data_IF_829425714887
#
_entry.id   IF_829425714887
#
_cell.length_a   1.000
_cell.length_b   1.000
_cell.length_c   1.000
_cell.angle_alpha   90.00
_cell.angle_beta   90.00
_cell.angle_gamma   90.00
#
_symmetry.space_group_name_H-M   'P 1'
#
loop_
_entity.id
_entity.type
_entity.pdbx_description
1 polymer ?
#
# COMPACT_ATOMS: atom_id res chain seq x y z
N UNK A 1 13.39 -7.76 58.84
CA UNK A 1 12.27 -8.03 59.59
C UNK A 1 11.08 -6.99 58.31
N UNK A 2 10.69 -7.51 57.08
CA UNK A 2 9.71 -8.81 57.23
C UNK A 2 8.31 -8.32 57.28
N UNK A 3 7.76 -7.86 55.73
CA UNK A 3 6.60 -8.67 55.72
C UNK A 3 6.55 -8.85 54.62
N UNK A 4 6.26 -9.96 53.77
CA UNK A 4 5.64 -10.62 52.58
C UNK A 4 4.05 -10.59 52.60
N UNK A 5 3.25 -9.78 51.49
CA UNK A 5 2.10 -9.73 51.30
C UNK A 5 2.04 -10.69 50.17
N UNK A 6 1.48 -11.89 50.61
CA UNK A 6 1.06 -12.27 49.47
C UNK A 6 -0.73 -12.20 49.23
N UNK A 7 -1.24 -11.80 47.96
CA UNK A 7 -2.23 -11.58 47.82
C UNK A 7 -2.98 -12.88 47.41
N UNK A 8 -3.88 -13.64 47.79
CA UNK A 8 -4.45 -14.79 47.82
C UNK A 8 -5.66 -14.48 46.85
N UNK A 9 -5.63 -15.59 45.88
CA UNK A 9 -7.01 -15.43 44.62
C UNK A 9 -8.54 -15.97 44.93
N UNK A 10 -8.90 -14.89 46.06
CA UNK A 10 -10.28 -15.57 46.15
C UNK A 10 -11.74 -13.62 46.98
N UNK A 11 -11.55 -13.34 45.72
CA UNK A 11 -12.84 -12.57 46.29
C UNK A 11 -12.76 -11.76 44.84
N UNK A 12 -13.42 -12.22 43.96
CA UNK A 12 -13.99 -11.17 42.59
C UNK A 12 -15.02 -12.42 42.07
N UNK A 13 -16.16 -12.97 42.86
CA UNK A 13 -17.68 -13.33 43.13
C UNK A 13 -18.24 -11.95 42.61
N UNK A 14 -18.56 -11.35 41.60
CA UNK A 14 -19.65 -10.42 41.47
C UNK A 14 -20.96 -10.69 40.77
N UNK A 15 -22.16 -10.86 41.74
CA UNK A 15 -23.42 -11.44 41.30
C UNK A 15 -23.76 -10.75 39.83
N UNK A 16 -24.07 -11.58 38.83
CA UNK A 16 -24.77 -11.11 37.99
C UNK A 16 -25.70 -11.64 37.90
N UNK A 17 -26.79 -10.95 38.39
CA UNK A 17 -28.22 -11.19 38.20
C UNK A 17 -28.88 -10.55 37.42
N UNK A 18 -29.20 -11.05 36.54
CA UNK A 18 -29.81 -10.33 34.95
C UNK A 18 -31.19 -9.74 35.27
N UNK A 19 -31.23 -8.66 34.76
CA UNK A 19 -33.02 -8.60 34.43
C UNK A 19 -33.63 -8.90 33.38
N UNK A 20 -34.75 -9.43 33.83
CA UNK A 20 -35.60 -10.44 32.55
C UNK A 20 -36.09 -9.16 31.98
N UNK A 21 -35.98 -8.19 31.63
CA UNK A 21 -36.77 -7.37 31.13
C UNK A 21 -35.93 -6.49 30.01
N UNK A 22 -34.49 -7.44 29.25
CA UNK A 22 -33.85 -6.30 28.27
C UNK A 22 -33.85 -7.56 27.14
N UNK A 23 -35.22 -6.98 26.34
CA UNK A 23 -35.54 -7.83 25.31
C UNK A 23 -33.97 -7.11 24.38
N UNK A 24 -33.81 -8.16 23.38
CA UNK A 24 -32.42 -7.51 22.34
C UNK A 24 -33.20 -6.31 21.14
N UNK A 25 -33.29 -5.24 21.79
CA UNK A 25 -33.53 -4.31 20.13
C UNK A 25 -33.53 -4.67 19.26
N UNK A 26 -34.15 -4.85 18.44
CA UNK A 26 -34.62 -5.03 17.04
C UNK A 26 -33.40 -4.27 16.32
N UNK A 27 -31.94 -4.90 15.74
CA UNK A 27 -31.21 -4.37 15.26
C UNK A 27 -32.23 -3.48 13.71
N UNK A 28 -31.86 -2.16 13.75
CA UNK A 28 -32.71 -1.64 12.98
C UNK A 28 -31.48 -2.07 11.31
N UNK A 29 -32.11 -1.69 10.31
CA UNK A 29 -30.86 -2.44 9.40
C UNK A 29 -29.93 -1.61 9.13
N UNK A 30 -28.60 -2.32 8.89
CA UNK A 30 -27.70 -1.49 8.84
C UNK A 30 -27.62 -0.51 7.35
N UNK A 31 -27.13 0.64 7.74
CA UNK A 31 -27.61 1.72 6.70
C UNK A 31 -26.50 0.81 5.42
N UNK A 32 -26.34 0.24 4.99
CA UNK A 32 -25.19 -0.04 3.95
C UNK A 32 -24.54 0.85 3.42
N UNK A 33 -23.07 1.55 3.91
CA UNK A 33 -22.56 2.38 3.65
C UNK A 33 -22.27 2.30 1.83
N UNK A 34 -22.86 3.29 1.19
CA UNK A 34 -22.80 3.05 -0.15
C UNK A 34 -21.70 2.74 -1.08
N UNK A 35 -20.52 3.00 -0.14
CA UNK A 35 -19.35 2.52 -1.51
C UNK A 35 -18.85 1.11 -1.00
N UNK A 36 -19.45 0.26 0.23
CA UNK A 36 -19.08 -0.63 0.36
C UNK A 36 -19.74 -1.82 -0.18
N UNK A 37 -21.43 -1.62 -0.89
CA UNK A 37 -21.76 -2.16 -1.50
C UNK A 37 -21.25 -1.54 -3.10
N UNK A 38 -20.97 -0.89 -3.54
CA UNK A 38 -20.45 -0.91 -4.86
C UNK A 38 -19.15 -1.30 -4.91
N UNK A 39 -17.80 -1.49 -4.06
CA UNK A 39 -17.12 -2.42 -3.71
C UNK A 39 -17.05 -3.99 -4.05
N UNK A 40 -18.13 -4.36 -3.41
CA UNK A 40 -18.37 -5.47 -3.26
C UNK A 40 -18.52 -6.07 -5.13
N UNK A 41 -20.05 -4.96 -5.46
CA UNK A 41 -20.36 -5.11 -6.67
C UNK A 41 -19.01 -5.24 -7.68
N UNK A 42 -17.98 -4.71 -7.93
CA UNK A 42 -16.52 -4.38 -8.27
C UNK A 42 -16.13 -6.00 -8.03
N UNK A 43 -15.69 -6.13 -7.11
CA UNK A 43 -15.35 -7.40 -6.55
C UNK A 43 -15.94 -8.66 -7.39
N UNK A 44 -17.02 -8.76 -7.21
CA UNK A 44 -17.71 -10.07 -7.40
C UNK A 44 -17.35 -9.82 -9.61
N UNK A 45 -17.32 -8.59 -10.12
CA UNK A 45 -17.45 -8.49 -11.77
C UNK A 45 -15.96 -9.03 -12.36
N UNK A 46 -15.12 -8.37 -10.88
CA UNK A 46 -13.76 -8.98 -11.22
C UNK A 46 -13.40 -10.31 -11.06
N UNK A 47 -14.19 -11.19 -9.85
CA UNK A 47 -14.17 -12.66 -9.76
C UNK A 47 -14.55 -13.51 -11.08
N UNK A 48 -15.40 -12.96 -11.92
CA UNK A 48 -16.26 -13.29 -12.92
C UNK A 48 -14.91 -13.43 -13.98
N UNK A 49 -14.23 -12.68 -14.08
CA UNK A 49 -12.80 -12.74 -15.08
C UNK A 49 -11.65 -13.05 -14.62
N UNK A 50 -11.13 -12.67 -13.20
CA UNK A 50 -10.16 -13.55 -12.96
C UNK A 50 -10.00 -14.41 -11.88
N UNK A 51 -9.64 -15.36 -11.96
CA UNK A 51 -9.47 -16.69 -10.38
C UNK A 51 -8.70 -15.66 -9.48
N UNK A 52 -9.68 -15.26 -8.70
CA UNK A 52 -9.24 -14.59 -7.37
C UNK A 52 -9.85 -15.32 -6.22
N UNK A 53 -9.44 -15.01 -4.95
CA UNK A 53 -9.74 -15.28 -3.85
C UNK A 53 -10.42 -14.43 -3.18
N UNK A 54 -12.10 -14.14 -3.39
CA UNK A 54 -12.52 -12.57 -2.43
C UNK A 54 -12.61 -12.31 -1.21
N UNK A 55 -12.16 -13.97 -0.51
CA UNK A 55 -12.26 -13.92 0.96
C UNK A 55 -10.94 -13.03 1.08
N UNK A 56 -9.79 -13.67 1.11
CA UNK A 56 -8.57 -13.57 1.33
C UNK A 56 -7.49 -12.62 0.30
N UNK A 57 -8.13 -12.13 -0.74
CA UNK A 57 -7.23 -11.20 -1.23
C UNK A 57 -7.70 -9.78 -1.75
N UNK A 58 -6.86 -8.80 -0.84
CA UNK A 58 -7.14 -7.65 -0.82
C UNK A 58 -6.37 -6.57 -1.92
N UNK A 59 -6.13 -7.15 -2.82
CA UNK A 59 -5.69 -6.55 -4.02
C UNK A 59 -6.80 -5.29 -4.22
N UNK A 60 -7.57 -5.47 -4.68
CA UNK A 60 -8.56 -3.85 -5.13
C UNK A 60 -8.41 -3.26 -4.14
N UNK A 61 -8.56 -3.31 -2.73
CA UNK A 61 -8.52 -2.84 -1.56
C UNK A 61 -7.31 -1.61 -1.92
N UNK A 62 -5.87 -2.26 -2.05
CA UNK A 62 -5.06 -1.62 -1.39
C UNK A 62 -4.59 -0.87 -2.52
N UNK A 63 -4.93 -1.11 -4.00
CA UNK A 63 -4.98 -0.64 -5.23
C UNK A 63 -6.08 0.99 -5.08
N UNK A 64 -7.44 0.31 -4.99
CA UNK A 64 -8.17 1.82 -4.40
C UNK A 64 -7.80 2.78 -3.33
N UNK A 65 -7.68 2.14 -2.12
CA UNK A 65 -6.93 2.80 -1.35
C UNK A 65 -5.66 3.08 -1.77
N UNK A 66 -5.00 3.41 -2.51
CA UNK A 66 -3.38 3.76 -2.93
C UNK A 66 -3.94 5.34 -3.99
N UNK A 67 -4.69 4.55 -5.25
CA UNK A 67 -5.45 5.79 -5.64
C UNK A 67 -6.39 7.37 -5.08
N UNK A 68 -6.74 6.47 -4.02
CA UNK A 68 -7.57 7.41 -3.10
C UNK A 68 -6.40 8.20 -2.41
N UNK A 69 -5.88 7.78 -1.85
CA UNK A 69 -4.43 8.31 -0.69
C UNK A 69 -3.89 9.65 -1.52
N UNK A 70 -3.67 9.89 -3.06
CA UNK A 70 -3.43 11.44 -3.35
C UNK A 70 -4.44 12.82 -2.77
N UNK A 71 -5.15 12.38 -2.35
CA UNK A 71 -6.06 13.41 -1.65
C UNK A 71 -5.37 13.75 -0.02
N UNK A 72 -5.05 12.51 0.51
CA UNK A 72 -3.57 13.12 1.60
C UNK A 72 -3.12 13.59 1.65
N UNK A 73 -2.27 14.69 3.05
CA UNK A 73 -1.42 15.17 3.13
C UNK A 73 -0.26 14.60 2.45
N UNK A 74 0.46 13.25 2.86
CA UNK A 74 1.10 12.70 2.32
C UNK A 74 0.55 11.25 1.40
N UNK A 75 0.43 11.08 -0.21
CA UNK A 75 0.22 9.88 -0.99
C UNK A 75 0.99 8.99 -0.42
N UNK A 76 0.26 7.95 -0.48
CA UNK A 76 1.31 6.39 -0.48
C UNK A 76 2.19 5.90 -1.88
N UNK A 77 3.48 5.30 -1.54
CA UNK A 77 3.47 4.56 -2.18
C UNK A 77 3.69 3.17 -2.02
N UNK A 78 2.69 2.57 -3.00
CA UNK A 78 2.65 0.90 -3.00
C UNK A 78 3.60 -0.15 -3.40
N UNK A 79 4.00 -0.89 -3.27
CA UNK A 79 4.56 -2.23 -4.12
C UNK A 79 3.87 -3.29 -4.07
N UNK A 80 3.62 -3.76 -4.72
CA UNK A 80 2.55 -5.28 -5.32
C UNK A 80 2.92 -5.95 -5.53
N UNK A 81 4.17 -6.62 -4.92
CA UNK A 81 4.42 -7.98 -4.81
C UNK A 81 4.14 -9.42 -5.05
N UNK A 82 4.11 -10.23 -6.08
CA UNK A 82 3.62 -11.32 -6.40
C UNK A 82 4.37 -12.17 -7.39
N UNK A 83 4.32 -13.18 -8.00
CA UNK A 83 4.78 -14.22 -8.83
C UNK A 83 3.96 -13.87 -10.37
N UNK A 84 5.07 -14.00 -11.13
CA UNK A 84 4.53 -13.73 -12.75
C UNK A 84 3.48 -13.99 -12.57
N UNK A 85 2.69 -13.61 -13.90
CA UNK A 85 1.09 -14.13 -14.08
C UNK A 85 0.07 -14.34 -12.95
N UNK A 86 0.29 -13.63 -11.92
CA UNK A 86 -0.48 -13.69 -10.60
C UNK A 86 -1.58 -12.86 -10.82
N UNK A 87 -2.13 -12.02 -12.04
CA UNK A 87 -3.35 -11.11 -12.13
C UNK A 87 -3.05 -9.91 -11.77
N UNK A 88 -1.57 -9.45 -11.33
CA UNK A 88 -1.50 -8.36 -11.07
C UNK A 88 -1.78 -6.94 -12.14
N UNK A 89 -1.52 -7.52 -12.99
CA UNK A 89 -0.89 -6.49 -14.31
C UNK A 89 -2.59 -5.98 -14.68
N UNK A 90 -3.25 -7.08 -14.54
CA UNK A 90 -5.08 -7.05 -15.45
C UNK A 90 -5.75 -6.03 -14.21
N UNK A 91 -5.41 -6.60 -13.08
CA UNK A 91 -6.35 -5.06 -12.18
C UNK A 91 -5.30 -3.72 -12.07
N UNK A 92 -3.89 -3.66 -12.25
CA UNK A 92 -3.74 -2.17 -12.95
C UNK A 92 -4.44 -2.02 -14.09
N UNK A 93 -4.85 -2.59 -15.24
CA UNK A 93 -5.46 -2.48 -16.87
C UNK A 93 -6.81 -1.62 -16.36
N UNK A 94 -7.28 -1.91 -14.84
CA UNK A 94 -8.55 -1.54 -15.08
C UNK A 94 -8.62 0.09 -14.56
N UNK A 95 -7.42 0.72 -14.25
CA UNK A 95 -7.37 2.04 -13.76
C UNK A 95 -6.92 3.04 -14.82
N UNK A 96 -6.66 2.27 -15.99
CA UNK A 96 -6.92 3.02 -17.87
C UNK A 96 -7.75 3.50 -17.66
N UNK A 97 -7.18 5.03 -18.44
CA UNK A 97 -8.05 5.68 -18.39
C UNK A 97 -8.52 7.13 -17.91
N UNK A 98 -8.67 6.86 -15.64
CA UNK A 98 -8.33 7.11 -15.09
C UNK A 98 -8.18 8.54 -15.16
N UNK A 99 -8.73 9.37 -14.21
CA UNK A 99 -8.50 11.23 -14.47
C UNK A 99 -6.70 10.96 -13.74
N UNK A 100 -6.16 11.85 -14.06
CA UNK A 100 -4.15 11.61 -13.73
C UNK A 100 -3.86 10.55 -13.24
N UNK A 101 -4.17 9.47 -14.39
CA UNK A 101 -3.54 8.08 -13.80
C UNK A 101 -2.70 8.10 -14.93
N UNK A 102 -1.34 7.64 -14.52
CA UNK A 102 -0.23 7.94 -15.20
C UNK A 102 0.38 6.67 -15.25
N UNK A 103 0.21 5.57 -16.50
CA UNK A 103 1.04 4.51 -16.63
C UNK A 103 2.52 4.49 -17.67
N UNK A 104 3.72 4.03 -16.80
CA UNK A 104 4.84 4.04 -17.53
C UNK A 104 5.33 2.83 -17.54
N UNK A 105 5.64 2.23 -18.70
CA UNK A 105 6.45 0.38 -18.73
C UNK A 105 8.15 0.56 -18.38
N UNK A 106 8.92 2.06 -18.46
CA UNK A 106 10.31 1.88 -18.34
C UNK A 106 10.35 2.96 -17.55
N UNK A 107 11.35 2.73 -16.65
CA UNK A 107 12.19 4.61 -15.92
C UNK A 107 13.50 4.28 -16.53
N UNK A 108 13.83 5.41 -16.80
CA UNK A 108 15.37 5.64 -16.94
C UNK A 108 15.84 6.88 -15.92
N UNK A 109 16.72 6.97 -15.31
CA UNK A 109 17.65 7.91 -14.52
C UNK A 109 17.02 9.35 -14.77
N UNK A 110 16.53 9.94 -16.11
CA UNK A 110 15.98 11.29 -16.27
C UNK A 110 14.55 11.39 -16.45
N UNK A 111 13.61 10.12 -16.24
CA UNK A 111 12.40 10.01 -17.08
C UNK A 111 11.37 11.03 -15.97
N UNK A 112 11.45 11.00 -14.52
CA UNK A 112 10.66 11.64 -13.56
C UNK A 112 10.95 12.73 -13.33
N UNK A 113 12.31 13.46 -13.10
CA UNK A 113 12.41 14.69 -12.80
C UNK A 113 13.77 14.75 -13.57
N UNK A 114 13.88 16.11 -14.71
CA UNK A 114 14.82 16.07 -15.34
C UNK A 114 15.52 17.37 -15.00
N UNK A 115 17.27 17.33 -15.24
CA UNK A 115 17.78 18.80 -15.05
C UNK A 115 17.93 19.13 -16.36
N UNK A 116 17.53 18.77 -17.65
CA UNK A 116 17.97 19.42 -19.04
C UNK A 116 17.13 20.96 -18.94
N UNK A 117 17.93 21.76 -19.33
CA UNK A 117 17.33 22.99 -20.01
C UNK A 117 16.42 23.14 -21.15
N UNK A 118 16.40 22.24 -21.92
CA UNK A 118 15.20 22.25 -22.98
C UNK A 118 14.20 21.01 -22.52
N UNK A 119 14.62 20.52 -21.95
CA UNK A 119 13.26 20.21 -20.79
C UNK A 119 12.19 20.75 -19.59
N UNK A 120 10.62 20.44 -19.81
CA UNK A 120 9.91 21.37 -19.03
C UNK A 120 10.24 20.43 -17.40
N UNK A 121 11.45 19.81 -17.24
CA UNK A 121 11.83 19.49 -15.84
C UNK A 121 11.33 18.43 -15.13
N UNK A 122 10.95 17.06 -16.54
CA UNK A 122 10.93 15.85 -16.51
C UNK A 122 9.23 15.02 -16.72
N UNK A 123 8.96 14.04 -16.76
CA UNK A 123 7.74 13.48 -16.46
C UNK A 123 6.73 14.42 -15.95
N UNK A 124 6.84 14.16 -14.39
CA UNK A 124 6.38 14.30 -13.15
C UNK A 124 5.53 15.97 -13.43
N UNK A 125 6.75 17.11 -13.42
CA UNK A 125 6.37 18.38 -13.73
C UNK A 125 6.13 18.37 -14.73
N UNK A 126 6.31 17.84 -16.05
CA UNK A 126 5.77 18.67 -17.17
C UNK A 126 4.08 18.10 -17.87
N UNK A 127 3.73 16.58 -17.15
CA UNK A 127 2.51 15.76 -17.42
C UNK A 127 1.64 15.64 -16.60
N UNK A 128 2.42 15.13 -15.14
CA UNK A 128 1.33 14.54 -14.11
C UNK A 128 1.24 16.23 -13.51
N UNK A 129 1.92 17.11 -13.36
CA UNK A 129 1.76 18.50 -12.30
C UNK A 129 1.81 18.52 -11.26
N UNK A 130 0.40 18.65 -10.83
CA UNK A 130 0.58 18.88 -9.13
C UNK A 130 0.09 17.87 -8.43
N UNK A 131 -0.65 16.95 -9.19
CA UNK A 131 -1.25 15.89 -8.50
C UNK A 131 -1.49 14.57 -9.45
N UNK A 132 -1.30 13.68 -8.99
CA UNK A 132 -1.61 12.03 -10.24
C UNK A 132 -1.13 11.00 -9.35
N UNK A 133 -1.58 10.02 -9.99
CA UNK A 133 -0.97 8.73 -9.52
C UNK A 133 -0.25 7.94 -10.73
N UNK A 134 1.26 7.86 -10.04
CA UNK A 134 2.45 7.17 -11.14
C UNK A 134 2.02 5.62 -10.85
N UNK A 135 1.51 5.01 -11.96
CA UNK A 135 1.68 3.30 -12.09
C UNK A 135 3.26 2.90 -12.72
N UNK A 136 3.80 1.78 -12.84
CA UNK A 136 4.65 0.96 -13.48
C UNK A 136 4.28 -0.44 -12.99
N UNK A 137 3.52 -0.70 -13.92
CA UNK A 137 3.23 -2.35 -13.80
C UNK A 137 4.68 -3.38 -14.10
N UNK A 138 5.79 -2.97 -14.13
CA UNK A 138 6.94 -4.08 -14.47
C UNK A 138 8.00 -3.20 -13.56
N UNK A 139 7.99 -3.22 -12.21
CA UNK A 139 9.16 -2.31 -11.72
C UNK A 139 10.34 -3.34 -11.50
N UNK A 140 9.89 -4.71 -11.65
CA UNK A 140 11.44 -5.50 -11.22
C UNK A 140 12.13 -4.79 -12.69
N UNK A 141 12.17 -4.37 -14.10
CA UNK A 141 12.65 -4.27 -14.62
C UNK A 141 13.98 -2.58 -14.25
N UNK A 142 13.69 -1.88 -13.16
CA UNK A 142 14.26 -1.02 -12.44
C UNK A 142 15.62 -1.45 -11.64
N UNK A 143 14.46 -2.85 -10.94
CA UNK A 143 15.42 -3.42 -9.81
C UNK A 143 16.40 -3.69 -10.61
N UNK A 144 16.33 -4.10 -11.80
CA UNK A 144 17.32 -4.72 -12.29
C UNK A 144 18.37 -4.32 -13.31
N UNK A 145 18.22 -2.50 -13.04
CA UNK A 145 19.31 -2.11 -13.76
C UNK A 145 20.64 -1.92 -12.83
N UNK A 146 21.62 -1.18 -13.23
CA UNK A 146 23.16 -1.09 -12.90
C UNK A 146 22.79 -0.22 -11.72
N UNK A 147 23.51 -0.75 -10.38
CA UNK A 147 23.51 0.31 -9.29
C UNK A 147 23.46 2.17 -9.65
N UNK A 148 24.00 2.67 -9.89
CA UNK A 148 24.02 4.00 -10.15
C UNK A 148 22.90 4.09 -10.68
N UNK A 149 22.23 3.50 -11.90
CA UNK A 149 21.02 4.25 -12.40
C UNK A 149 19.95 3.95 -11.50
N UNK A 150 19.89 2.49 -10.87
CA UNK A 150 18.63 2.61 -9.56
C UNK A 150 19.01 3.91 -8.51
N UNK A 151 20.19 4.13 -7.96
CA UNK A 151 19.72 5.26 -7.33
C UNK A 151 19.20 6.16 -7.43
N UNK A 152 19.71 6.61 -8.91
CA UNK A 152 19.16 7.89 -9.44
C UNK A 152 17.76 7.94 -9.38
N UNK A 153 16.99 6.73 -10.21
CA UNK A 153 15.49 6.52 -9.74
C UNK A 153 15.51 6.67 -8.74
N UNK A 154 15.68 5.80 -7.74
CA UNK A 154 15.22 6.27 -6.59
C UNK A 154 15.59 7.36 -5.66
N UNK A 155 16.21 7.98 -6.00
CA UNK A 155 16.44 9.45 -5.69
C UNK A 155 15.19 10.17 -6.10
N UNK A 156 14.81 10.42 -7.32
CA UNK A 156 13.59 11.04 -8.16
C UNK A 156 12.36 10.35 -7.67
N UNK A 157 12.32 9.48 -6.89
CA UNK A 157 11.07 8.91 -6.21
C UNK A 157 10.89 9.19 -5.09
N UNK A 158 12.33 9.44 -4.19
CA UNK A 158 12.03 10.23 -3.00
C UNK A 158 11.51 12.14 -3.27
N UNK A 159 11.83 12.49 -4.23
CA UNK A 159 11.58 14.01 -4.66
C UNK A 159 9.80 13.83 -4.83
N UNK A 160 9.63 12.79 -5.41
CA UNK A 160 8.31 12.86 -5.79
C UNK A 160 7.24 12.62 -4.43
N UNK A 161 7.67 11.65 -3.68
CA UNK A 161 7.22 11.04 -1.92
C UNK A 161 6.84 12.23 -1.56
N UNK A 162 8.40 13.33 -1.11
CA UNK A 162 8.22 14.32 -0.27
C UNK A 162 7.59 15.22 -0.38
N UNK A 163 7.31 14.99 -2.12
CA UNK A 163 6.22 16.14 -2.14
C UNK A 163 6.76 17.94 -3.16
N UNK A 164 7.85 17.79 -2.55
CA UNK A 164 8.74 19.13 -3.07
C UNK A 164 10.56 18.62 -3.31
N UNK A 165 10.86 19.17 -4.28
CA UNK A 165 11.71 19.08 -5.39
C UNK A 165 12.42 19.90 -6.41
N UNK A 166 13.49 20.13 -6.55
CA UNK A 166 14.39 20.62 -8.20
C UNK A 166 15.35 19.69 -8.43
N UNK A 167 15.58 19.42 -9.76
CA UNK A 167 16.64 19.42 -9.93
C UNK A 167 17.81 21.01 -10.83
N UNK A 168 18.79 21.39 -9.75
CA UNK A 168 19.64 22.20 -10.55
C UNK A 168 20.39 21.92 -11.29
N UNK A 169 20.65 22.37 -12.46
CA UNK A 169 21.22 22.57 -12.97
C UNK A 169 22.61 23.56 -13.46
N UNK A 170 23.74 23.18 -13.49
CA UNK A 170 24.84 23.75 -13.03
C UNK A 170 25.56 25.24 -14.08
N UNK A 171 24.42 25.15 -14.85
CA UNK A 171 24.28 26.24 -16.21
C UNK A 171 23.27 27.58 -16.20
N UNK A 172 22.15 27.31 -15.19
CA UNK A 172 21.66 28.57 -14.94
C UNK A 172 20.71 28.62 -13.88
N UNK A 173 21.93 29.60 -13.25
CA UNK A 173 21.15 30.15 -11.47
C UNK A 173 19.88 30.96 -11.47
N UNK A 174 19.66 31.68 -12.70
CA UNK A 174 18.70 32.72 -12.58
C UNK A 174 16.76 31.94 -12.90
N UNK A 175 17.24 30.84 -13.02
CA UNK A 175 15.59 29.73 -13.35
C UNK A 175 15.99 28.80 -12.39
N UNK A 176 16.58 28.62 -10.96
CA UNK A 176 16.52 27.23 -10.43
C UNK A 176 14.77 27.82 -9.43
N UNK A 177 14.90 28.75 -9.16
CA UNK A 177 13.28 28.57 -8.50
C UNK A 177 11.78 28.37 -9.36
N UNK A 178 11.98 28.80 -11.11
CA UNK A 178 11.34 28.02 -11.81
C UNK A 178 11.14 26.88 -12.11
N UNK A 179 11.52 26.15 -11.44
CA UNK A 179 12.30 24.04 -11.55
C UNK A 179 11.83 24.05 -10.26
N UNK A 180 11.42 24.47 -8.72
CA UNK A 180 10.87 23.77 -8.01
C UNK A 180 9.52 23.05 -8.51
N UNK A 181 9.67 21.95 -8.19
CA UNK A 181 8.20 21.06 -8.49
C UNK A 181 7.36 21.26 -6.85
N UNK A 182 6.31 21.28 -6.48
CA UNK A 182 5.51 20.88 -5.66
C UNK A 182 4.46 20.26 -6.03
N UNK A 183 3.88 19.05 -5.92
CA UNK A 183 2.70 18.65 -5.47
C UNK A 183 2.38 17.14 -5.05
N UNK A 184 1.78 16.31 -4.99
CA UNK A 184 1.24 15.04 -4.45
C UNK A 184 1.02 13.94 -5.25
N UNK A 185 1.68 13.09 -5.28
CA UNK A 185 2.08 12.15 -6.26
C UNK A 185 1.77 10.69 -5.49
N UNK A 186 0.84 10.02 -5.82
CA UNK A 186 0.64 8.35 -5.14
C UNK A 186 1.26 7.08 -6.86
N UNK A 187 2.24 6.85 -5.71
CA UNK A 187 2.91 5.25 -6.68
C UNK A 187 2.13 4.12 -6.30
N UNK A 188 1.90 3.26 -7.43
CA UNK A 188 1.56 1.78 -7.83
C UNK A 188 2.45 1.47 -8.45
N UNK A 189 3.46 -0.02 -7.44
CA UNK A 189 4.75 -0.06 -8.65
C UNK A 189 4.04 -2.13 -8.46
N UNK A 190 3.96 -2.83 -9.74
CA UNK A 190 4.39 -4.02 -9.42
C UNK A 190 5.42 -4.75 -9.55
N UNK A 191 5.92 -5.36 -8.62
CA UNK A 191 7.16 -6.42 -8.41
C UNK A 191 7.18 -7.77 -8.68
N UNK A 192 7.95 -8.70 -8.91
CA UNK A 192 8.45 -9.87 -8.51
C UNK A 192 8.63 -9.95 -7.06
N UNK A 193 8.95 -10.80 -6.40
CA UNK A 193 10.15 -11.89 -5.66
C UNK A 193 10.96 -11.45 -5.17
N UNK A 194 12.01 -10.28 -6.76
CA UNK A 194 13.19 -9.81 -6.45
C UNK A 194 12.96 -9.35 -5.67
N UNK A 195 12.15 -8.20 -5.57
CA UNK A 195 12.21 -7.35 -4.63
C UNK A 195 12.58 -7.42 -2.76
N UNK A 196 12.82 -8.65 -2.59
CA UNK A 196 13.25 -9.27 -0.94
C UNK A 196 14.46 -9.56 -0.96
N UNK A 197 15.56 -9.16 -2.29
CA UNK A 197 17.01 -9.08 -2.04
C UNK A 197 16.86 -7.68 -2.01
N UNK A 198 16.37 -6.66 -2.65
CA UNK A 198 16.40 -5.23 -1.83
C UNK A 198 15.71 -5.07 -0.91
N UNK A 199 14.77 -5.45 -0.29
CA UNK A 199 14.55 -5.30 1.10
C UNK A 199 15.64 -5.47 2.43
N UNK A 200 16.14 -6.53 2.29
CA UNK A 200 17.57 -6.72 2.83
C UNK A 200 18.87 -5.55 2.97
N UNK A 201 18.70 -4.65 2.01
CA UNK A 201 19.84 -3.69 1.68
C UNK A 201 18.68 -2.14 1.84
N UNK A 202 17.59 -1.97 2.79
CA UNK A 202 16.58 -0.90 1.98
C UNK A 202 17.10 0.48 2.87
N UNK A 203 18.22 0.63 2.98
CA UNK A 203 18.62 1.75 2.99
C UNK A 203 18.84 2.73 1.46
N UNK A 204 18.95 2.13 0.78
CA UNK A 204 18.72 2.79 -0.39
C UNK A 204 17.51 2.86 -1.10
N UNK A 205 16.34 2.64 -1.17
CA UNK A 205 15.13 2.41 -1.18
C UNK A 205 14.53 3.59 -0.31
N UNK A 206 14.69 3.84 0.68
CA UNK A 206 14.21 4.67 2.11
C UNK A 206 12.99 4.29 2.53
N UNK A 207 12.78 3.73 3.50
CA UNK A 207 11.14 3.23 4.12
C UNK A 207 9.83 4.31 3.66
N UNK A 208 9.93 4.50 2.32
CA UNK A 208 8.76 5.30 1.33
C UNK A 208 8.05 4.47 1.32
N UNK A 209 7.97 3.22 0.72
CA UNK A 209 7.20 2.37 0.52
C UNK A 209 6.61 1.24 1.68
N UNK A 210 5.18 1.49 1.07
CA UNK A 210 4.69 0.47 1.86
C UNK A 210 4.34 -1.33 0.32
N UNK A 211 4.84 -2.25 1.54
CA UNK A 211 4.09 -3.65 0.46
C UNK A 211 3.15 -3.90 0.98
N UNK A 212 3.02 -4.98 -0.24
CA UNK A 212 1.11 -5.74 -0.02
C UNK A 212 1.76 -6.92 -1.29
N UNK A 213 1.73 -8.18 0.21
CA UNK A 213 2.32 -9.89 -1.19
C UNK A 213 1.21 -9.97 -1.53
N UNK A 214 0.94 -10.06 -2.74
CA UNK A 214 -0.26 -10.37 -3.31
C UNK A 214 0.22 -12.08 -3.62
N UNK A 215 -0.60 -13.17 -3.44
CA UNK A 215 -0.97 -14.20 -3.44
C UNK A 215 -2.02 -14.68 -4.35
N UNK A 216 -1.28 -15.09 -5.48
CA UNK A 216 -2.76 -15.99 -6.50
C UNK A 216 -3.32 -16.86 -5.89
N UNK A 217 -4.46 -17.06 -6.05
CA UNK A 217 -5.36 -18.21 -5.58
C UNK A 217 -4.54 -19.54 -6.77
N UNK A 218 -4.28 -20.35 -6.09
CA UNK A 218 -3.64 -21.84 -6.41
C UNK A 218 -5.53 -22.61 -7.32
N UNK A 219 -5.62 -22.96 -7.86
CA UNK A 219 -6.63 -23.48 -8.94
C UNK A 219 -6.19 -24.64 -9.39
N UNK A 220 -7.05 -25.87 -9.19
CA UNK A 220 -7.02 -27.27 -9.80
C UNK A 220 -7.17 -27.12 -11.13
N UNK A 221 -7.18 -28.08 -11.85
CA UNK A 221 -7.80 -29.21 -13.15
C UNK A 221 -8.95 -28.31 -13.98
N UNK A 222 -9.31 -28.51 -12.60
CA UNK A 222 -10.90 -28.37 -13.29
C UNK A 222 -11.64 -27.03 -13.38
N UNK A 223 -11.05 -26.02 -11.90
CA UNK A 223 -10.98 -24.74 -12.35
C UNK A 223 -10.55 -24.26 -13.41
N UNK A 224 -9.46 -24.72 -13.47
CA UNK A 224 -8.36 -24.32 -14.78
C UNK A 224 -9.59 -24.52 -15.88
N UNK A 225 -10.11 -25.67 -16.42
CA UNK A 225 -10.62 -25.79 -17.14
C UNK A 225 -12.38 -25.23 -17.47
N UNK A 226 -12.99 -24.82 -16.35
CA UNK A 226 -14.01 -24.26 -15.91
C UNK A 226 -13.93 -22.57 -16.51
N UNK A 227 -12.74 -22.47 -15.76
CA UNK A 227 -12.02 -20.55 -16.21
C UNK A 227 -11.90 -20.72 -17.75
N UNK A 228 -11.38 -21.59 -18.73
CA UNK A 228 -10.80 -21.40 -19.80
C UNK A 228 -12.01 -21.92 -20.92
N UNK A 229 -13.30 -22.92 -20.60
CA UNK A 229 -14.56 -22.50 -21.44
C UNK A 229 -15.71 -21.17 -21.11
N UNK A 230 -15.40 -20.36 -20.19
CA UNK A 230 -16.19 -19.16 -19.79
C UNK A 230 -15.89 -18.08 -20.87
N UNK A 231 -17.26 -18.11 -21.88
CA UNK A 231 -17.78 -17.66 -22.81
C UNK A 231 -17.84 -15.66 -21.90
N UNK A 232 -17.74 -15.19 -20.79
CA UNK A 232 -17.87 -14.00 -20.65
C UNK A 232 -16.99 -12.93 -20.84
N UNK A 233 -16.62 -12.27 -21.67
CA UNK A 233 -15.27 -11.09 -21.73
C UNK A 233 -16.33 -10.41 -21.06
N UNK A 234 -15.78 -9.81 -19.78
CA UNK A 234 -16.29 -8.51 -19.25
C UNK A 234 -16.42 -7.14 -19.34
N UNK A 235 -17.33 -6.88 -19.42
CA UNK A 235 -17.86 -5.63 -19.70
C UNK A 235 -16.81 -4.29 -19.38
N UNK A 236 -15.25 -4.52 -19.95
CA UNK A 236 -13.91 -3.59 -18.88
C UNK A 236 -14.78 -2.20 -18.97
N UNK A 237 -15.42 -1.59 -20.31
CA UNK A 237 -15.72 -0.17 -19.91
C UNK A 237 -17.25 -0.06 -18.71
N UNK A 238 -17.48 -0.33 -18.37
CA UNK A 238 -18.54 -0.80 -17.48
C UNK A 238 -17.62 -0.59 -16.22
N UNK A 239 -17.33 -1.63 -15.86
CA UNK A 239 -15.81 -1.93 -14.64
C UNK A 239 -15.29 -0.71 -14.63
N UNK A 240 -14.40 0.01 -15.76
CA UNK A 240 -14.11 1.01 -15.04
C UNK A 240 -14.67 2.00 -15.07
N UNK A 241 -16.21 2.08 -15.43
CA UNK A 241 -16.66 3.26 -14.96
C UNK A 241 -17.17 2.82 -13.73
N UNK A 242 -17.34 2.06 -13.15
CA UNK A 242 -17.72 1.73 -11.58
C UNK A 242 -16.41 1.91 -10.57
N UNK A 243 -15.30 1.68 -11.28
CA UNK A 243 -14.50 1.51 -10.49
C UNK A 243 -13.85 3.11 -10.11
N UNK A 244 -13.99 4.08 -11.52
CA UNK A 244 -14.13 5.26 -10.94
C UNK A 244 -15.21 5.90 -10.08
N UNK A 245 -16.06 5.85 -10.55
CA UNK A 245 -17.48 5.97 -9.66
C UNK A 245 -17.16 5.64 -7.74
N UNK A 246 -16.63 4.50 -7.67
CA UNK A 246 -16.03 4.30 -6.65
C UNK A 246 -14.74 5.11 -5.49
N UNK A 247 -13.69 5.15 -6.38
CA UNK A 247 -12.79 6.19 -6.10
C UNK A 247 -13.18 7.49 -5.87
N UNK A 248 -14.29 8.11 -7.10
CA UNK A 248 -14.77 9.29 -6.20
C UNK A 248 -15.79 9.79 -5.14
N UNK A 249 -16.39 9.08 -5.02
CA UNK A 249 -17.25 8.85 -3.96
C UNK A 249 -16.45 8.38 -2.78
N UNK A 250 -15.19 7.50 -2.62
CA UNK A 250 -14.55 7.44 -1.38
C UNK A 250 -14.00 8.61 -1.50
N UNK A 251 -13.01 9.39 -1.79
CA UNK A 251 -12.15 10.51 -2.06
C UNK A 251 -13.32 11.28 -1.13
N UNK A 252 -14.74 11.29 -1.26
CA UNK A 252 -15.45 12.26 -0.67
C UNK A 252 -15.50 11.82 1.13
N UNK A 253 -15.82 10.45 1.32
CA UNK A 253 -15.75 9.93 2.41
C UNK A 253 -14.55 9.92 3.25
N UNK A 254 -13.18 10.43 2.89
CA UNK A 254 -12.20 10.33 3.92
C UNK A 254 -12.30 10.64 5.34
N UNK A 255 -12.39 10.14 6.20
CA UNK A 255 -12.07 10.38 8.12
C UNK A 255 -11.19 11.02 7.96
N UNK A 256 -11.48 12.22 8.80
CA UNK A 256 -10.86 13.16 9.38
C UNK A 256 -9.96 12.37 10.08
N UNK A 257 -10.38 11.69 10.96
CA UNK A 257 -9.82 11.12 12.26
C UNK A 257 -10.15 9.44 12.59
N UNK A 258 -9.67 9.01 12.98
CA UNK A 258 -9.56 7.58 12.72
C UNK A 258 -9.35 7.11 14.73
N UNK A 259 -10.68 6.07 15.67
CA UNK A 259 -10.67 5.54 16.57
C UNK A 259 -9.29 5.57 17.39
N UNK A 260 -8.98 5.52 18.40
CA UNK A 260 -7.55 6.10 19.34
C UNK A 260 -7.15 4.37 19.49
N UNK A 261 -7.95 3.46 19.60
CA UNK A 261 -7.71 1.94 19.53
C UNK A 261 -6.70 1.44 18.37
N UNK A 262 -7.81 1.92 17.37
CA UNK A 262 -6.86 1.53 15.58
C UNK A 262 -5.50 2.77 15.57
N UNK A 263 -5.68 3.52 16.23
CA UNK A 263 -4.31 4.34 16.61
C UNK A 263 -3.36 3.53 17.21
N UNK A 264 -3.52 3.42 18.48
CA UNK A 264 -2.52 2.23 18.74
C UNK A 264 -1.78 1.08 18.76
N UNK A 265 -2.62 0.53 17.81
CA UNK A 265 -2.85 -0.76 16.87
C UNK A 265 -1.76 -0.31 16.17
N UNK A 266 -1.76 0.65 15.19
CA UNK A 266 -1.10 1.11 13.69
C UNK A 266 0.27 1.71 14.62
N UNK A 267 0.21 2.21 15.09
CA UNK A 267 1.30 2.60 16.06
C UNK A 267 2.48 1.48 16.47
N UNK A 268 1.86 0.59 17.33
CA UNK A 268 1.89 -0.13 17.93
C UNK A 268 2.81 -1.69 16.37
N UNK A 269 2.13 -1.69 15.63
CA UNK A 269 2.74 -2.28 14.01
C UNK A 269 3.59 -1.75 13.52
N UNK A 270 3.62 -0.38 13.27
CA UNK A 270 4.92 0.74 12.71
C UNK A 270 6.29 0.47 13.83
N UNK A 271 6.35 0.43 15.16
CA UNK A 271 7.33 0.21 15.68
C UNK A 271 8.11 -1.19 15.65
N UNK A 272 6.85 -2.04 15.15
CA UNK A 272 7.31 -3.90 14.75
C UNK A 272 7.95 -3.36 14.26
N UNK A 273 7.07 -3.12 12.42
CA UNK A 273 7.37 -2.82 11.16
C UNK A 273 9.57 -2.57 11.26
N UNK A 274 9.32 -1.28 12.15
CA UNK A 274 10.61 -0.68 11.70
C UNK A 274 12.09 -1.54 12.71
N UNK A 275 11.49 -2.36 13.67
CA UNK A 275 12.77 -3.45 14.31
C UNK A 275 12.83 -4.62 13.05
N UNK A 276 11.52 -4.73 12.76
CA UNK A 276 11.70 -6.06 12.50
C UNK A 276 12.70 -5.95 10.55
N UNK A 277 12.34 -4.38 10.10
CA UNK A 277 13.24 -4.12 9.22
C UNK A 277 14.88 -3.75 9.39
N UNK A 278 15.44 -3.68 10.54
CA UNK A 278 16.68 -3.43 10.92
C UNK A 278 18.22 -4.18 10.06
N UNK A 279 18.54 -3.23 9.49
CA UNK A 279 19.46 -3.86 8.83
C UNK A 279 20.66 -5.05 9.33
N UNK A 280 20.95 -5.59 9.41
CA UNK A 280 22.63 -6.88 9.84
C UNK A 280 22.94 -6.99 8.61
N UNK A 281 24.19 -6.44 9.16
CA UNK A 281 25.47 -6.78 7.99
C UNK A 281 26.25 -7.67 8.44
N UNK A 282 26.62 -8.90 7.46
CA UNK A 282 27.41 -10.11 7.76
C UNK A 282 28.78 -9.91 6.87
N UNK A 283 29.44 -10.37 7.47
CA UNK A 283 31.08 -10.31 6.81
C UNK A 283 30.57 -11.19 5.33
N UNK A 284 31.09 -11.31 4.44
CA UNK A 284 30.85 -12.08 3.16
C UNK A 284 31.55 -13.44 3.44
N UNK A 285 32.66 -13.45 3.85
CA UNK A 285 33.34 -14.96 3.69
C UNK A 285 32.92 -15.39 5.15
N UNK A 286 32.86 -14.80 5.94
CA UNK A 286 32.69 -15.71 7.64
C UNK A 286 31.35 -16.05 8.06
N UNK A 287 30.48 -14.82 7.31
CA UNK A 287 29.25 -14.42 7.46
C UNK A 287 28.81 -14.30 9.08
N UNK A 288 29.52 -13.79 9.79
CA UNK A 288 29.33 -13.23 11.12
C UNK A 288 28.50 -11.95 11.24
N UNK A 289 27.70 -11.77 11.90
CA UNK A 289 27.44 -10.15 12.41
C UNK A 289 28.51 -9.48 12.54
N UNK A 290 28.64 -8.54 11.56
CA UNK A 290 29.61 -7.21 11.87
C UNK A 290 28.93 -5.89 12.45
N UNK A 291 28.03 -5.84 12.01
CA UNK A 291 27.10 -4.72 12.44
C UNK A 291 25.50 -4.93 13.05
N UNK A 292 25.19 -4.54 13.84
CA UNK A 292 23.53 -4.24 13.87
C UNK A 292 22.90 -3.01 13.40
N UNK A 293 22.33 -2.11 12.28
CA UNK A 293 21.98 -1.04 12.40
C UNK A 293 21.21 -1.14 13.79
N UNK A 294 21.02 0.32 14.16
CA UNK A 294 19.13 0.72 14.90
C UNK A 294 18.23 1.14 13.99
N UNK A 295 17.22 0.23 14.29
CA UNK A 295 15.82 0.01 13.41
C UNK A 295 15.11 1.89 13.11
N UNK A 296 14.82 2.15 12.28
CA UNK A 296 14.39 3.48 12.09
C UNK A 296 12.93 3.89 12.89
N UNK A 297 12.87 5.32 12.81
CA UNK A 297 11.92 5.75 13.60
C UNK A 297 10.56 5.60 13.43
N UNK A 298 9.73 4.92 13.96
CA UNK A 298 8.66 4.83 13.11
C UNK A 298 7.33 5.26 12.41
N UNK A 299 7.74 7.18 12.62
CA UNK A 299 6.98 8.04 12.81
C UNK A 299 6.17 8.04 10.80
N UNK A 300 7.31 7.90 10.23
CA UNK A 300 6.90 7.31 8.70
C UNK A 300 5.95 6.13 8.62
N UNK A 301 6.34 5.38 9.21
CA UNK A 301 4.92 4.05 9.09
C UNK A 301 3.96 4.28 9.03
N UNK A 302 4.07 4.53 10.61
CA UNK A 302 2.62 5.12 11.19
C UNK A 302 2.09 5.72 10.41
N UNK A 303 2.37 6.97 10.13
CA UNK A 303 1.54 7.91 8.97
C UNK A 303 0.95 7.51 7.48
N UNK A 304 2.22 7.03 6.79
CA UNK A 304 1.66 5.41 5.74
C UNK A 304 0.74 4.65 6.16
N UNK A 305 0.40 4.01 7.76
CA UNK A 305 -0.52 2.86 7.56
C UNK A 305 -1.93 3.64 8.10
N UNK A 306 -1.93 4.13 8.58
CA UNK A 306 -2.75 5.61 9.15
C UNK A 306 -3.51 6.04 7.78
N UNK A 307 -2.64 6.48 6.94
CA UNK A 307 -3.17 6.98 5.60
C UNK A 307 -3.75 5.68 5.09
N UNK A 308 -3.15 4.36 5.15
CA UNK A 308 -3.86 3.20 4.02
C UNK A 308 -5.31 3.20 4.78
N UNK A 309 -5.05 3.07 6.26
CA UNK A 309 -6.72 2.76 6.80
C UNK A 309 -7.64 3.51 6.91
N UNK A 310 -7.13 4.98 6.90
CA UNK A 310 -8.53 6.32 6.27
C UNK A 310 -8.90 6.05 4.80
N UNK A 311 -8.02 5.62 3.97
CA UNK A 311 -8.27 5.08 2.72
C UNK A 311 -9.60 3.83 2.38
N UNK A 312 -8.63 2.46 3.35
CA UNK A 312 -9.74 1.49 3.35
C UNK A 312 -11.02 1.84 4.19
N UNK A 313 -10.96 2.88 5.38
CA UNK A 313 -12.75 3.23 6.47
C UNK A 313 -13.25 3.89 4.99
N UNK A 314 -12.63 5.07 4.05
CA UNK A 314 -13.34 5.19 3.03
C UNK A 314 -14.28 4.24 1.57
N UNK A 315 -13.87 3.35 2.10
CA UNK A 315 -14.16 2.29 0.82
C UNK A 315 -15.02 1.63 1.74
N UNK A 316 -15.02 0.84 3.08
CA UNK A 316 -15.94 0.19 3.10
C UNK A 316 -16.77 0.60 4.40
N UNK A 317 -16.57 2.00 5.20
CA UNK A 317 -16.79 2.14 6.31
C UNK A 317 -16.39 1.53 7.59
N UNK A 318 -16.89 2.09 8.98
CA UNK A 318 -16.12 1.69 10.13
C UNK A 318 -16.50 0.31 10.90
N UNK A 319 -17.95 0.30 10.15
CA UNK A 319 -18.26 -1.24 11.03
C UNK A 319 -17.72 -2.61 10.39
N UNK A 320 -17.03 -2.28 9.44
CA UNK A 320 -16.64 -3.64 8.38
C UNK A 320 -15.43 -3.84 9.33
N UNK A 321 -15.07 -5.42 9.16
CA UNK A 321 -13.94 -5.94 9.86
C UNK A 321 -12.61 -5.79 8.70
N UNK A 322 -13.14 -5.69 7.32
CA UNK A 322 -12.18 -5.71 5.88
C UNK A 322 -11.33 -4.64 6.07
N UNK A 323 -11.46 -3.57 6.71
CA UNK A 323 -9.85 -2.48 6.55
C UNK A 323 -9.12 -3.17 7.17
N UNK A 324 -9.22 -3.19 8.56
CA UNK A 324 -8.45 -3.72 9.75
C UNK A 324 -7.52 -5.45 8.86
N UNK A 325 -8.19 -5.96 8.09
CA UNK A 325 -7.91 -7.33 8.06
C UNK A 325 -7.17 -6.91 6.95
N UNK A 326 -7.31 -6.18 6.04
CA UNK A 326 -6.39 -5.87 4.15
C UNK A 326 -5.14 -4.70 5.10
N UNK A 327 -5.24 -3.77 6.27
CA UNK A 327 -4.26 -3.59 6.78
C UNK A 327 -3.33 -4.38 7.62
N UNK A 328 -3.49 -5.25 8.48
CA UNK A 328 -3.18 -6.56 9.05
C UNK A 328 -2.40 -7.57 7.53
N UNK A 329 -3.10 -7.30 6.25
CA UNK A 329 -1.75 -7.96 5.42
C UNK A 329 -0.89 -7.10 5.62
N UNK A 330 -0.97 -6.02 4.57
CA UNK A 330 -0.24 -4.90 4.54
C UNK A 330 1.21 -5.27 5.93
N UNK A 331 0.87 -4.85 6.72
CA UNK A 331 1.58 -4.89 7.74
C UNK A 331 2.79 -6.30 7.71
N UNK A 332 2.21 -7.36 7.46
CA UNK A 332 3.12 -8.14 7.77
C UNK A 332 3.54 -8.47 5.76
N UNK A 333 2.91 -7.75 5.13
CA UNK A 333 4.14 -7.51 3.96
C UNK A 333 5.01 -6.73 4.08
N UNK A 334 5.15 -6.63 4.72
CA UNK A 334 6.33 -5.19 5.29
C UNK A 334 7.23 -5.62 6.13
N UNK A 335 7.36 -6.66 6.50
CA UNK A 335 8.04 -7.66 7.46
C UNK A 335 9.19 -8.36 5.79
N UNK A 336 10.16 -8.53 6.20
CA UNK A 336 10.95 -9.34 5.57
C UNK A 336 10.25 -10.90 5.47
N UNK A 337 10.26 -11.62 4.44
CA UNK A 337 9.70 -12.30 4.32
C UNK A 337 9.92 -13.86 5.13
N UNK A 338 11.37 -13.66 4.98
CA UNK A 338 12.48 -14.73 6.26
C UNK A 338 12.16 -14.43 7.91
N UNK A 339 12.21 -13.09 8.17
CA UNK A 339 11.98 -13.23 9.31
C UNK A 339 10.43 -12.76 9.93
N UNK A 340 9.30 -13.06 8.74
CA UNK A 340 8.33 -12.79 9.30
C UNK A 340 7.76 -14.68 9.15
N UNK A 341 8.74 -15.62 8.48
CA UNK A 341 8.58 -16.92 8.52
C UNK A 341 8.84 -17.52 10.14
N UNK A 342 10.05 -16.83 10.31
CA UNK A 342 10.49 -16.99 11.62
C UNK A 342 9.52 -16.73 12.99
N UNK A 343 8.85 -16.05 12.61
CA UNK A 343 7.59 -15.49 14.18
C UNK A 343 6.26 -16.16 13.96
N UNK A 344 6.17 -16.78 12.24
CA UNK A 344 5.06 -17.53 12.47
C UNK A 344 5.69 -19.31 13.30
#
# INVERSE_FOLDING_TARGET
>A
MGADNVITNDQLTLDMEGDPDNKPSETAPSEQFPNAALFESVQDQIAEWLVVDTDNDYLLDIISATCISVELERPLFMMIQGASSSGKTKYLELLNNMPNFHKLHCLTPKTLFSGHSDSDGGYIPAVMGKKGILCIPNFTTVLSECRSHRNEIFSQLRIAYDGEGGRATGVDVKNIQARQWRGKIACIFAVTQKIEHFKKNASDLGERFLYYRHNAKVIDEDEMLAWSTRDSKPKISKLRSEINQLLKSSRRALPQNIPDDDMCYIFTAARFIAQMRAVVDRDNSSRQIELIHEPEQPFRLNEQLTGLYKCLLAIHGRESTRPKAALTKVIGSCIPELRLQIIK
#
